data_IF_253842042857
#
_entry.id   IF_253842042857
#
_cell.length_a   1.000
_cell.length_b   1.000
_cell.length_c   1.000
_cell.angle_alpha   90.00
_cell.angle_beta   90.00
_cell.angle_gamma   90.00
#
_symmetry.space_group_name_H-M   'P 1'
#
loop_
_entity.id
_entity.type
_entity.pdbx_description
1 polymer ?
#
# COMPACT_ATOMS: atom_id res chain seq x y z
N UNK A 1 -0.35 -13.86 2.10
CA UNK A 1 0.90 -13.81 1.08
C UNK A 1 1.72 -12.69 2.18
N UNK A 2 2.79 -12.07 2.87
CA UNK A 2 3.33 -11.45 3.31
C UNK A 2 3.35 -10.22 2.91
N UNK A 3 3.58 -8.77 3.39
CA UNK A 3 3.24 -7.44 3.16
C UNK A 3 4.59 -7.47 2.20
N UNK A 4 5.81 -7.44 3.11
CA UNK A 4 7.08 -7.75 2.69
C UNK A 4 7.33 -8.08 1.05
N UNK A 5 6.72 -9.38 0.70
CA UNK A 5 6.50 -10.28 -0.53
C UNK A 5 6.61 -9.36 -1.82
N UNK A 6 5.22 -8.67 -1.46
CA UNK A 6 4.38 -7.69 -1.88
C UNK A 6 5.46 -6.84 -2.37
N UNK A 7 5.80 -5.90 -1.59
CA UNK A 7 6.83 -4.63 -1.40
C UNK A 7 7.58 -5.14 -2.28
N UNK A 8 8.14 -5.93 -2.21
CA UNK A 8 9.64 -6.48 -2.55
C UNK A 8 9.33 -6.58 -3.99
N UNK A 9 8.04 -7.40 -4.81
CA UNK A 9 7.69 -7.31 -6.56
C UNK A 9 7.71 -6.23 -7.17
N UNK A 10 6.58 -5.29 -6.29
CA UNK A 10 6.45 -3.92 -6.53
C UNK A 10 7.96 -3.56 -7.04
N UNK A 11 8.91 -2.92 -6.21
CA UNK A 11 10.22 -2.51 -6.34
C UNK A 11 10.95 -3.05 -7.28
N UNK A 12 10.77 -4.70 -7.58
CA UNK A 12 11.38 -5.12 -8.73
C UNK A 12 10.59 -4.87 -10.16
N UNK A 13 9.93 -4.40 -10.15
CA UNK A 13 8.85 -4.11 -11.16
C UNK A 13 8.82 -2.43 -11.08
N UNK A 14 9.52 -1.75 -10.38
CA UNK A 14 9.84 -0.39 -10.10
C UNK A 14 11.08 0.42 -10.90
N UNK A 15 11.99 -0.82 -11.00
CA UNK A 15 13.21 -0.60 -11.16
C UNK A 15 13.78 -1.01 -13.08
N UNK A 16 12.40 -1.02 -13.73
CA UNK A 16 12.33 -1.31 -15.36
C UNK A 16 11.48 -0.22 -15.96
N UNK A 17 12.51 0.28 -16.73
CA UNK A 17 11.81 1.55 -17.80
C UNK A 17 10.81 1.23 -18.60
N UNK A 18 10.43 -0.36 -18.82
CA UNK A 18 9.44 -0.53 -19.52
C UNK A 18 8.71 -1.37 -18.95
N UNK A 19 7.47 -1.15 -18.31
CA UNK A 19 6.65 -2.35 -17.79
C UNK A 19 5.74 -3.09 -19.35
N UNK A 20 5.84 -4.56 -19.20
CA UNK A 20 4.64 -4.80 -20.48
C UNK A 20 3.68 -5.38 -19.78
N UNK A 21 2.57 -4.99 -20.93
CA UNK A 21 1.10 -4.97 -20.51
C UNK A 21 0.78 -5.86 -19.30
N UNK A 22 1.10 -7.39 -18.97
CA UNK A 22 0.89 -8.18 -18.07
C UNK A 22 1.58 -7.56 -16.97
N UNK A 23 2.15 -7.12 -16.47
CA UNK A 23 2.93 -6.73 -15.57
C UNK A 23 2.56 -5.47 -15.06
N UNK A 24 1.84 -4.68 -16.21
CA UNK A 24 0.56 -3.40 -15.60
C UNK A 24 -0.27 -3.86 -14.68
N UNK A 25 -0.61 -4.87 -15.37
CA UNK A 25 -2.00 -5.77 -14.68
C UNK A 25 -2.11 -6.22 -13.56
N UNK A 26 -0.96 -6.84 -13.52
CA UNK A 26 -0.41 -6.82 -12.09
C UNK A 26 -0.23 -5.74 -11.21
N UNK A 27 0.36 -5.06 -11.33
CA UNK A 27 0.36 -3.95 -10.75
C UNK A 27 -0.49 -3.34 -10.08
N UNK A 28 -1.58 -2.83 -11.45
CA UNK A 28 -2.45 -2.13 -11.30
C UNK A 28 -3.46 -3.02 -10.05
N UNK A 29 -3.65 -4.45 -10.04
CA UNK A 29 -4.23 -5.37 -9.10
C UNK A 29 -3.98 -5.30 -7.70
N UNK A 30 -2.32 -4.79 -7.70
CA UNK A 30 -1.36 -4.84 -6.58
C UNK A 30 -1.98 -3.43 -5.73
N UNK A 31 -2.25 -2.45 -6.71
CA UNK A 31 -2.59 -1.09 -6.26
C UNK A 31 -3.50 -0.87 -5.49
N UNK A 32 -4.82 -1.96 -6.52
CA UNK A 32 -6.40 -2.09 -5.72
C UNK A 32 -5.95 -2.72 -4.31
N UNK A 33 -5.55 -3.25 -4.41
CA UNK A 33 -5.52 -4.59 -3.16
C UNK A 33 -4.69 -3.51 -1.94
N UNK A 34 -3.91 -2.49 -2.13
CA UNK A 34 -3.26 -1.74 -1.57
C UNK A 34 -4.26 -0.45 -0.79
N UNK A 35 -5.47 -0.14 -2.29
CA UNK A 35 -6.11 1.08 -1.80
C UNK A 35 -6.96 0.40 -0.94
N UNK A 36 -7.59 -0.98 -0.70
CA UNK A 36 -8.38 -1.61 -0.15
C UNK A 36 -8.02 -1.67 1.43
N UNK A 37 -6.86 -1.99 1.21
CA UNK A 37 -5.93 -2.36 2.97
C UNK A 37 -5.98 -0.79 3.14
N UNK A 38 -5.47 0.46 2.50
CA UNK A 38 -5.44 2.10 3.27
C UNK A 38 -6.98 1.93 3.34
N UNK A 39 -7.86 1.75 3.06
CA UNK A 39 -9.26 1.91 3.32
C UNK A 39 -9.88 1.47 4.66
N UNK A 40 -9.71 0.18 4.65
CA UNK A 40 -9.48 -0.40 6.45
C UNK A 40 -8.69 -0.05 7.37
N UNK A 41 -7.15 0.03 7.07
CA UNK A 41 -6.84 1.04 8.14
C UNK A 41 -7.59 2.10 8.19
N UNK A 42 -7.91 3.03 7.44
CA UNK A 42 -8.68 4.41 7.92
C UNK A 42 -9.62 3.97 8.45
N UNK A 43 -10.78 2.96 8.25
CA UNK A 43 -11.66 2.78 8.97
C UNK A 43 -11.52 2.72 10.57
N UNK A 44 -10.82 1.58 10.70
CA UNK A 44 -9.97 1.08 11.84
C UNK A 44 -9.59 2.36 12.77
N UNK A 45 -8.85 3.30 11.89
CA UNK A 45 -7.99 4.88 12.59
C UNK A 45 -9.54 5.78 13.50
N UNK A 46 -10.69 5.49 12.40
CA UNK A 46 -12.33 6.03 12.95
C UNK A 46 -12.71 5.40 14.03
N UNK A 47 -12.99 3.79 13.61
CA UNK A 47 -13.03 3.31 15.23
C UNK A 47 -12.65 3.32 16.44
N UNK A 48 -11.43 3.53 16.68
CA UNK A 48 -10.35 3.45 17.57
C UNK A 48 -10.82 4.30 18.35
N UNK A 49 -10.73 3.53 20.13
CA UNK A 49 -11.26 5.14 21.04
C UNK A 49 -9.61 5.63 21.27
N UNK A 50 -10.20 7.03 21.44
CA UNK A 50 -9.33 8.04 21.39
C UNK A 50 -8.06 8.04 22.41
N UNK A 51 -8.33 7.15 23.36
CA UNK A 51 -7.11 7.08 24.31
C UNK A 51 -6.70 5.69 24.04
N UNK A 52 -6.92 5.33 23.01
CA UNK A 52 -5.91 4.19 22.69
C UNK A 52 -4.65 4.49 21.37
N UNK A 53 -3.75 5.51 22.23
CA UNK A 53 -2.46 6.05 20.98
C UNK A 53 -2.06 5.37 20.81
N UNK A 54 -1.33 4.36 21.23
CA UNK A 54 -0.23 3.04 20.77
C UNK A 54 -1.09 2.38 19.51
N UNK A 55 -2.23 1.91 19.52
CA UNK A 55 -2.97 0.95 18.67
C UNK A 55 -2.93 2.41 17.16
N UNK A 56 -3.41 3.72 17.94
CA UNK A 56 -3.94 4.63 16.44
C UNK A 56 -2.77 5.28 15.98
N UNK A 57 -1.10 5.16 16.68
CA UNK A 57 0.08 5.61 16.25
C UNK A 57 0.75 4.48 15.28
N UNK A 58 0.16 3.47 15.96
CA UNK A 58 0.56 1.61 14.38
C UNK A 58 -0.19 2.04 13.36
N UNK A 59 -1.02 2.17 13.37
CA UNK A 59 -2.18 2.48 12.44
C UNK A 59 -2.05 3.68 11.33
N UNK A 60 -1.50 4.57 12.18
CA UNK A 60 -1.12 5.68 11.39
C UNK A 60 0.25 5.68 10.08
N UNK A 61 0.97 5.02 11.23
CA UNK A 61 2.35 4.36 10.38
C UNK A 61 2.33 3.43 9.74
N UNK A 62 1.23 2.59 9.76
CA UNK A 62 0.62 1.85 8.51
C UNK A 62 0.13 2.36 7.44
N UNK A 63 -0.71 3.54 8.09
CA UNK A 63 -1.47 4.10 6.97
C UNK A 63 -0.53 4.88 5.50
N UNK A 64 0.60 5.65 6.68
CA UNK A 64 1.11 6.75 5.92
C UNK A 64 2.44 5.52 4.87
N UNK A 65 2.94 4.34 5.58
CA UNK A 65 3.92 3.41 4.73
C UNK A 65 3.07 2.88 3.39
N UNK A 66 1.64 2.67 3.63
CA UNK A 66 0.30 2.06 2.15
C UNK A 66 0.27 3.21 1.51
N UNK A 67 0.45 4.67 2.18
CA UNK A 67 0.10 5.98 0.81
C UNK A 67 1.20 6.11 0.88
N UNK A 68 2.57 6.08 1.11
CA UNK A 68 3.84 5.76 0.27
C UNK A 68 4.31 5.71 -0.97
N UNK A 69 3.86 4.18 -0.57
CA UNK A 69 3.78 3.22 -1.67
C UNK A 69 3.11 3.21 -2.70
N UNK A 70 1.72 3.78 -2.29
CA UNK A 70 0.64 3.93 -3.85
C UNK A 70 0.79 5.13 -4.48
N UNK A 71 1.55 6.08 -3.91
CA UNK A 71 2.24 7.05 -3.97
C UNK A 71 3.28 7.02 -5.22
N UNK A 72 4.47 6.30 -5.05
CA UNK A 72 5.37 5.77 -5.70
C UNK A 72 4.76 4.98 -6.73
N UNK A 73 3.55 4.15 -6.62
CA UNK A 73 3.40 3.25 -8.06
C UNK A 73 2.31 3.90 -9.33
N UNK A 74 1.78 5.09 -8.39
CA UNK A 74 0.88 5.54 -9.54
C UNK A 74 1.87 6.66 -10.31
N UNK A 75 3.22 6.89 -9.51
CA UNK A 75 3.86 7.95 -10.70
C UNK A 75 4.36 7.30 -11.72
N UNK A 76 4.82 5.47 -11.79
CA UNK A 76 5.01 4.83 -12.53
C UNK A 76 4.47 4.10 -13.50
N UNK A 77 2.96 4.19 -13.35
CA UNK A 77 2.03 3.89 -14.13
C UNK A 77 2.13 5.08 -14.70
#
# INVERSE_FOLDING_TARGET
MKLNKIVSKIKKYLKRDELKSSQERKILSIIEELERKKSKIKAELKSIDKTNIKKRVELEKKYDAVSKVLKKSRSIL
#
